data_IF_458154754603
#
_entry.id   IF_458154754603
#
_cell.length_a   1.000
_cell.length_b   1.000
_cell.length_c   1.000
_cell.angle_alpha   90.00
_cell.angle_beta   90.00
_cell.angle_gamma   90.00
#
_symmetry.space_group_name_H-M   'P 1'
#
loop_
_entity.id
_entity.type
_entity.pdbx_description
1 polymer ?
#
# COMPACT_ATOMS: atom_id res chain seq x y z
N UNK A 1 7.81 11.11 -5.14
CA UNK A 1 8.88 9.88 -5.56
C UNK A 1 10.02 9.70 -4.93
N UNK A 2 10.96 8.92 -4.96
CA UNK A 2 11.42 8.45 -3.99
C UNK A 2 11.28 7.24 -2.90
N UNK A 3 10.08 6.81 -2.62
CA UNK A 3 9.66 5.75 -1.85
C UNK A 3 10.16 4.25 -2.14
N UNK A 4 11.09 4.26 -1.73
CA UNK A 4 12.12 2.20 -2.17
C UNK A 4 11.38 1.50 -1.84
N UNK A 5 10.62 1.61 -0.64
CA UNK A 5 9.41 0.40 0.07
C UNK A 5 8.11 0.72 -1.07
N UNK A 6 7.64 2.01 -1.37
CA UNK A 6 6.35 1.86 -2.24
C UNK A 6 6.64 1.41 -3.65
N UNK A 7 8.21 0.84 -4.07
CA UNK A 7 8.27 0.57 -5.44
C UNK A 7 8.54 -0.82 -4.90
N UNK A 8 9.15 -1.31 -3.76
CA UNK A 8 9.06 -2.95 -3.87
C UNK A 8 8.02 -3.91 -3.65
N UNK A 9 6.65 -2.87 -3.05
CA UNK A 9 5.14 -3.28 -2.89
C UNK A 9 5.04 -3.56 -4.28
N UNK A 10 5.36 -2.31 -4.68
CA UNK A 10 4.06 -2.59 -6.05
C UNK A 10 5.23 -3.73 -6.99
N UNK A 11 6.02 -3.82 -7.11
CA UNK A 11 7.11 -5.23 -7.39
C UNK A 11 6.62 -6.52 -6.81
N UNK A 12 6.58 -6.39 -5.80
CA UNK A 12 5.62 -7.26 -5.11
C UNK A 12 4.55 -7.91 -5.81
N UNK A 13 4.33 -6.67 -5.71
CA UNK A 13 2.26 -7.34 -5.85
C UNK A 13 2.22 -7.85 -7.68
N UNK A 14 3.06 -6.93 -8.49
CA UNK A 14 3.50 -7.53 -10.04
C UNK A 14 3.84 -8.70 -10.31
N UNK A 15 4.62 -9.41 -9.45
CA UNK A 15 5.23 -10.58 -9.72
C UNK A 15 4.45 -11.31 -9.51
N UNK A 16 3.39 -11.43 -8.59
CA UNK A 16 2.26 -12.05 -7.74
C UNK A 16 1.49 -11.56 -8.55
N UNK A 17 1.47 -10.95 -9.90
CA UNK A 17 -0.05 -10.57 -11.28
C UNK A 17 -0.90 -10.49 -10.31
N UNK A 18 -0.64 -9.50 -8.97
CA UNK A 18 -2.23 -8.79 -8.17
C UNK A 18 -2.14 -7.57 -8.86
N UNK A 19 -3.55 -7.45 -9.12
CA UNK A 19 -4.46 -6.51 -9.60
C UNK A 19 -4.44 -5.32 -8.58
N UNK A 20 -3.72 -4.25 -8.33
CA UNK A 20 -3.76 -2.98 -7.68
C UNK A 20 -3.93 -2.01 -8.55
N UNK A 21 -4.48 -0.64 -7.30
CA UNK A 21 -4.83 0.56 -7.74
C UNK A 21 -3.37 1.19 -7.46
N UNK A 22 -2.89 2.20 -7.88
CA UNK A 22 -2.03 2.88 -7.50
C UNK A 22 -2.73 4.37 -7.13
N UNK A 23 -2.13 4.88 -5.91
CA UNK A 23 -2.65 6.55 -5.59
C UNK A 23 -1.54 7.03 -5.29
N UNK A 24 -1.15 8.23 -5.97
CA UNK A 24 -0.35 9.06 -5.45
C UNK A 24 -0.63 10.18 -4.84
N UNK A 25 -0.74 9.76 -3.37
CA UNK A 25 -1.07 10.71 -2.45
C UNK A 25 0.04 12.30 -2.18
N UNK A 26 0.66 12.22 -2.63
CA UNK A 26 1.72 13.34 -3.08
C UNK A 26 1.12 14.26 -3.63
N UNK A 27 0.50 13.54 -5.23
CA UNK A 27 -0.63 14.45 -6.58
C UNK A 27 -1.85 15.00 -5.81
N UNK A 28 -2.05 14.29 -4.68
CA UNK A 28 -3.38 13.91 -4.78
C UNK A 28 -3.52 14.64 -2.91
N UNK A 29 -3.60 15.62 -2.66
CA UNK A 29 -4.22 15.88 -1.15
C UNK A 29 -5.18 15.58 -0.52
N UNK A 30 -6.72 15.18 -1.36
CA UNK A 30 -7.59 14.30 -0.87
C UNK A 30 -7.57 13.00 -0.38
N UNK A 31 -6.56 12.61 -1.45
CA UNK A 31 -6.52 11.20 -0.90
C UNK A 31 -5.37 11.00 0.40
N UNK A 32 -4.59 12.28 0.73
CA UNK A 32 -3.55 12.44 1.38
C UNK A 32 -4.16 12.27 3.20
N UNK A 33 -5.15 12.54 3.16
CA UNK A 33 -6.51 13.00 4.04
C UNK A 33 -7.30 12.04 4.48
N UNK A 34 -7.54 11.44 3.26
CA UNK A 34 -8.44 10.17 3.45
C UNK A 34 -7.68 8.64 3.88
N UNK A 35 -6.42 8.71 3.11
CA UNK A 35 -5.01 8.02 3.76
C UNK A 35 -5.13 7.73 5.63
N UNK A 36 -4.75 8.84 5.62
CA UNK A 36 -4.54 9.41 7.21
C UNK A 36 -5.55 9.21 8.34
N UNK A 37 -6.97 8.81 7.36
CA UNK A 37 -8.35 9.34 8.22
C UNK A 37 -8.53 7.87 8.53
N UNK A 38 -7.88 6.64 7.67
CA UNK A 38 -8.45 5.57 7.46
C UNK A 38 -6.78 4.86 8.61
N UNK A 39 -6.11 5.29 8.19
CA UNK A 39 -5.02 4.42 9.27
C UNK A 39 -4.21 4.90 10.31
N UNK A 40 -4.40 6.34 10.32
CA UNK A 40 -3.90 7.06 11.76
C UNK A 40 -2.77 7.45 11.49
N UNK A 41 -1.97 7.51 10.54
CA UNK A 41 -0.65 7.79 10.10
C UNK A 41 -0.41 8.26 8.35
N UNK A 42 0.63 9.49 8.52
CA UNK A 42 0.66 10.15 7.74
C UNK A 42 1.80 9.28 6.76
N UNK A 43 2.73 8.08 7.44
CA UNK A 43 3.69 7.65 6.49
C UNK A 43 3.39 6.87 5.15
N UNK A 44 3.97 6.64 4.54
CA UNK A 44 3.92 5.93 2.70
C UNK A 44 5.00 4.84 3.23
N UNK A 45 4.86 3.60 2.60
CA UNK A 45 3.55 2.90 1.81
C UNK A 45 2.98 2.65 2.67
N UNK A 46 1.20 2.73 2.52
CA UNK A 46 -0.08 2.42 3.28
C UNK A 46 -0.91 1.61 1.65
N UNK A 47 -0.98 0.06 2.26
CA UNK A 47 -1.84 -0.77 1.73
C UNK A 47 -3.17 -0.85 2.02
N UNK A 48 -4.71 -0.98 1.12
CA UNK A 48 -5.20 -0.98 1.91
C UNK A 48 -5.96 -2.54 0.99
N UNK A 49 -6.06 -3.58 1.74
CA UNK A 49 -6.66 -4.98 1.48
C UNK A 49 -7.96 -5.57 1.69
N UNK A 50 -8.82 -5.73 1.17
CA UNK A 50 -9.72 -6.18 2.00
C UNK A 50 -10.42 -5.57 2.98
N UNK A 51 -9.69 -3.54 2.90
CA UNK A 51 -10.34 -2.65 3.81
C UNK A 51 -9.47 -3.07 4.91
N UNK A 52 -8.83 -3.84 5.10
CA UNK A 52 -7.66 -3.71 6.14
C UNK A 52 -6.45 -2.79 6.13
N UNK A 53 -6.12 -1.97 5.94
CA UNK A 53 -4.68 -1.09 6.23
C UNK A 53 -3.63 -1.79 6.73
N UNK A 54 -2.32 -1.73 5.97
CA UNK A 54 -1.15 -2.47 6.29
C UNK A 54 -0.18 -0.96 6.03
N UNK A 55 0.29 -0.46 7.08
CA UNK A 55 1.32 0.86 7.11
C UNK A 55 2.69 0.27 6.78
N UNK A 56 3.63 0.78 5.74
CA UNK A 56 5.23 0.24 5.65
C UNK A 56 4.85 -1.01 4.53
N UNK A 57 6.14 -1.85 4.34
CA UNK A 57 5.56 -3.07 3.83
C UNK A 57 6.22 -4.58 4.55
N UNK A 58 4.62 -4.76 4.70
CA UNK A 58 4.74 -6.28 5.83
C UNK A 58 4.39 -7.54 4.74
N UNK A 59 5.49 -8.11 4.57
CA UNK A 59 5.36 -8.96 3.11
C UNK A 59 4.92 -10.18 3.69
N UNK A 60 4.67 -10.62 4.93
CA UNK A 60 4.14 -11.96 5.22
C UNK A 60 2.62 -11.87 5.55
N UNK A 61 2.29 -10.55 6.12
CA UNK A 61 0.94 -9.87 6.42
C UNK A 61 0.04 -9.89 4.98
N UNK A 62 0.79 -8.82 4.22
CA UNK A 62 0.43 -8.78 2.95
C UNK A 62 0.35 -10.19 2.20
N UNK A 63 1.26 -10.86 1.97
CA UNK A 63 0.96 -12.25 1.21
C UNK A 63 0.05 -12.98 2.23
N UNK A 64 -1.06 -13.29 3.03
CA UNK A 64 -1.26 -13.56 3.76
C UNK A 64 -3.09 -12.83 3.79
N UNK A 65 -2.73 -12.16 3.43
CA UNK A 65 -4.44 -11.18 3.39
C UNK A 65 -4.65 -11.08 1.48
N UNK A 66 -3.48 -11.77 0.68
CA UNK A 66 -3.10 -11.82 -0.76
C UNK A 66 -3.35 -13.25 -1.10
N UNK A 67 -3.10 -14.24 -0.19
CA UNK A 67 -3.61 -16.00 -0.75
C UNK A 67 -2.19 -16.09 -1.45
N UNK A 68 -1.11 -15.32 -0.99
CA UNK A 68 0.30 -15.92 -1.70
C UNK A 68 0.74 -16.67 -0.85
N UNK A 69 1.23 -17.78 -1.75
CA UNK A 69 2.19 -18.55 -0.41
C UNK A 69 3.70 -19.13 -1.15
#
# INVERSE_FOLDING_TARGET
PTCTWCNTIKRHLQENRIQFREVDVASNQKAAEEMVRKSGQQGVPQTDINGEIIVGFDKPRIDRLLGIN
#
